data_IF_383345164205
#
_entry.id   IF_383345164205
#
_cell.length_a   1.000
_cell.length_b   1.000
_cell.length_c   1.000
_cell.angle_alpha   90.00
_cell.angle_beta   90.00
_cell.angle_gamma   90.00
#
_symmetry.space_group_name_H-M   'P 1'
#
loop_
_entity.id
_entity.type
_entity.pdbx_description
1 polymer ?
#
# COMPACT_ATOMS: atom_id res chain seq x y z
N UNK A 1 46.88 -17.25 -18.63
CA UNK A 1 45.71 -16.79 -18.85
C UNK A 1 44.50 -17.44 -18.65
N UNK A 2 44.44 -17.42 -17.20
CA UNK A 2 43.44 -17.92 -16.53
C UNK A 2 42.47 -17.05 -15.38
N UNK A 3 43.38 -15.78 -14.94
CA UNK A 3 43.10 -14.74 -13.72
C UNK A 3 41.76 -13.70 -14.65
N UNK A 4 41.84 -13.83 -15.62
CA UNK A 4 40.35 -12.63 -16.32
C UNK A 4 39.13 -13.08 -16.50
N UNK A 5 38.81 -14.29 -16.55
CA UNK A 5 37.51 -14.77 -16.40
C UNK A 5 36.61 -14.82 -15.41
N UNK A 6 37.28 -14.79 -14.10
CA UNK A 6 36.89 -14.99 -12.61
C UNK A 6 36.19 -13.47 -12.27
N UNK A 7 36.58 -12.33 -12.99
CA UNK A 7 36.01 -10.78 -12.65
C UNK A 7 34.64 -10.37 -13.34
N UNK A 8 34.43 -11.21 -14.50
CA UNK A 8 33.48 -10.68 -15.49
C UNK A 8 31.82 -11.65 -15.04
N UNK A 9 32.59 -12.74 -14.55
CA UNK A 9 31.26 -13.48 -13.81
C UNK A 9 30.22 -13.16 -12.46
N UNK A 10 31.19 -12.34 -12.20
CA UNK A 10 30.90 -11.95 -10.49
C UNK A 10 30.15 -10.51 -10.70
N UNK A 11 30.26 -10.24 -11.82
CA UNK A 11 29.52 -8.87 -12.23
C UNK A 11 28.08 -9.04 -12.08
N UNK A 12 27.57 -10.07 -13.05
CA UNK A 12 26.40 -10.59 -13.35
C UNK A 12 25.49 -11.04 -12.60
N UNK A 13 26.11 -11.70 -11.28
CA UNK A 13 25.22 -12.12 -10.12
C UNK A 13 25.39 -11.32 -8.83
N UNK A 14 25.65 -9.83 -9.20
CA UNK A 14 25.25 -8.86 -7.97
C UNK A 14 23.76 -8.66 -7.79
N UNK A 15 23.05 -7.70 -7.19
CA UNK A 15 22.13 -7.79 -6.31
C UNK A 15 20.60 -7.28 -7.54
N UNK A 16 20.90 -7.12 -8.51
CA UNK A 16 20.07 -7.68 -9.61
C UNK A 16 19.19 -8.44 -9.45
N UNK A 17 19.85 -9.47 -9.36
CA UNK A 17 18.50 -11.13 -9.35
C UNK A 17 17.64 -10.62 -8.15
N UNK A 18 17.32 -10.24 -6.98
CA UNK A 18 16.39 -10.03 -5.93
C UNK A 18 15.58 -8.65 -6.52
N UNK A 19 15.56 -7.77 -7.74
CA UNK A 19 15.00 -7.05 -8.17
C UNK A 19 13.57 -7.48 -9.54
N UNK A 20 14.26 -8.53 -9.89
CA UNK A 20 13.04 -9.26 -11.08
C UNK A 20 12.06 -9.59 -10.93
N UNK A 21 11.64 -10.16 -9.49
CA UNK A 21 10.24 -10.72 -9.35
C UNK A 21 9.79 -9.11 -8.99
N UNK A 22 9.97 -8.56 -8.38
CA UNK A 22 9.44 -7.15 -8.14
C UNK A 22 8.85 -6.37 -9.71
N UNK A 23 9.58 -6.63 -10.69
CA UNK A 23 9.42 -6.08 -12.00
C UNK A 23 8.39 -6.68 -13.04
N UNK A 24 8.25 -8.12 -12.59
CA UNK A 24 7.20 -8.96 -13.11
C UNK A 24 6.10 -8.70 -12.73
N UNK A 25 5.74 -8.65 -11.27
CA UNK A 25 5.35 -8.31 -10.67
C UNK A 25 3.94 -6.68 -10.66
N UNK A 26 5.12 -5.93 -11.31
CA UNK A 26 4.55 -4.39 -11.30
C UNK A 26 4.17 -4.41 -12.39
N UNK A 27 4.77 -5.42 -13.97
CA UNK A 27 3.75 -5.03 -15.27
C UNK A 27 2.35 -6.02 -14.95
N UNK A 28 2.52 -6.85 -14.22
CA UNK A 28 0.92 -7.39 -13.77
C UNK A 28 0.23 -6.66 -13.07
N UNK A 29 0.85 -5.68 -12.66
CA UNK A 29 -0.39 -4.88 -11.41
C UNK A 29 -0.51 -3.82 -12.33
N UNK A 30 0.51 -2.92 -13.28
CA UNK A 30 0.03 -1.62 -14.07
C UNK A 30 -0.56 -2.38 -15.15
N UNK A 31 -0.98 -3.95 -15.95
CA UNK A 31 -1.45 -4.32 -16.82
C UNK A 31 -2.99 -4.01 -16.51
N UNK A 32 -3.12 -4.70 -14.92
CA UNK A 32 -5.25 -4.46 -14.74
C UNK A 32 -5.36 -3.43 -14.92
N UNK A 33 -5.24 -2.22 -14.34
CA UNK A 33 -5.79 -1.03 -14.37
C UNK A 33 -6.20 -0.68 -15.66
N UNK A 34 -4.81 -0.50 -16.74
CA UNK A 34 -4.58 -0.21 -18.06
C UNK A 34 -5.73 -1.07 -19.05
N UNK A 35 -5.79 -1.97 -18.62
CA UNK A 35 -7.19 -3.24 -19.39
C UNK A 35 -8.24 -2.65 -18.91
N UNK A 36 -9.03 -2.14 -17.74
CA UNK A 36 -9.89 -1.41 -17.43
C UNK A 36 -10.01 0.09 -17.89
N UNK A 37 -8.82 0.88 -18.07
CA UNK A 37 -9.35 2.39 -18.32
C UNK A 37 -9.83 1.85 -20.36
N UNK A 38 -8.56 0.72 -20.89
CA UNK A 38 -9.47 0.65 -22.09
C UNK A 38 -10.44 0.06 -22.52
N UNK A 39 -10.84 -1.14 -21.92
CA UNK A 39 -12.39 -1.34 -21.93
C UNK A 39 -13.49 -0.19 -21.51
N UNK A 40 -13.37 0.51 -20.41
CA UNK A 40 -14.07 1.47 -20.64
C UNK A 40 -14.50 2.84 -21.62
N UNK A 41 -12.71 3.08 -22.26
CA UNK A 41 -12.92 3.82 -23.52
C UNK A 41 -13.00 3.24 -24.67
N UNK A 42 -13.89 2.06 -24.47
CA UNK A 42 -14.48 1.44 -26.01
C UNK A 42 -15.32 1.76 -26.15
N UNK A 43 -15.98 1.28 -24.40
CA UNK A 43 -17.78 1.10 -24.57
C UNK A 43 -18.00 3.05 -24.37
N UNK A 44 -17.12 3.32 -24.08
CA UNK A 44 -17.72 5.27 -24.49
C UNK A 44 -17.68 5.24 -25.93
N UNK A 45 -16.93 4.46 -26.91
CA UNK A 45 -16.42 5.14 -27.97
C UNK A 45 -17.84 4.34 -29.09
N UNK A 46 -18.23 3.37 -28.61
CA UNK A 46 -19.45 2.68 -29.26
C UNK A 46 -20.60 3.79 -28.63
N UNK A 47 -20.86 4.81 -28.52
CA UNK A 47 -22.14 5.74 -28.16
C UNK A 47 -23.16 5.14 -27.73
N UNK A 48 -23.43 4.23 -27.31
CA UNK A 48 -24.65 3.43 -27.13
C UNK A 48 -24.80 3.60 -25.41
N UNK A 49 -24.49 4.48 -24.64
CA UNK A 49 -24.31 4.75 -23.12
C UNK A 49 -25.46 5.72 -22.69
N UNK A 50 -25.29 5.60 -21.83
CA UNK A 50 -26.61 6.55 -21.41
C UNK A 50 -25.40 7.50 -20.43
N UNK A 51 -26.39 9.20 -21.10
CA UNK A 51 -24.95 10.52 -20.27
C UNK A 51 -24.51 10.13 -18.76
N UNK A 52 -25.83 9.56 -17.91
CA UNK A 52 -24.94 9.30 -16.22
C UNK A 52 -24.17 8.30 -16.30
N UNK A 53 -24.41 7.20 -17.24
CA UNK A 53 -22.80 6.04 -17.43
C UNK A 53 -22.13 6.39 -17.65
N UNK A 54 -22.05 7.43 -18.68
CA UNK A 54 -20.70 7.86 -19.49
C UNK A 54 -19.85 8.91 -18.53
N UNK A 55 -20.82 9.69 -17.27
CA UNK A 55 -19.70 10.44 -16.94
C UNK A 55 -19.25 9.51 -15.46
N UNK A 56 -20.07 7.94 -15.39
CA UNK A 56 -19.58 7.26 -13.98
C UNK A 56 -17.98 6.85 -15.01
N UNK A 57 -18.12 6.55 -16.25
CA UNK A 57 -17.35 5.80 -16.92
C UNK A 57 -16.06 6.49 -17.02
N UNK A 58 -15.86 7.95 -17.22
CA UNK A 58 -15.01 8.98 -17.29
C UNK A 58 -14.49 9.03 -15.68
N UNK A 59 -15.14 9.36 -14.92
CA UNK A 59 -14.39 9.07 -13.88
C UNK A 59 -13.82 7.97 -13.36
N UNK A 60 -14.25 6.39 -13.18
CA UNK A 60 -14.05 5.76 -13.33
C UNK A 60 -12.46 5.67 -13.91
N UNK A 61 -12.37 5.74 -15.65
CA UNK A 61 -11.15 6.17 -16.17
C UNK A 61 -10.23 6.89 -15.14
N UNK A 62 -10.70 8.20 -14.73
CA UNK A 62 -9.82 9.34 -14.21
C UNK A 62 -9.22 8.58 -13.21
N UNK A 63 -10.00 7.87 -12.03
CA UNK A 63 -9.32 7.32 -10.31
C UNK A 63 -8.69 6.09 -10.60
N UNK A 64 -8.95 5.35 -11.91
CA UNK A 64 -7.81 4.04 -12.00
C UNK A 64 -6.50 4.21 -12.93
N UNK A 65 -6.57 5.63 -13.47
CA UNK A 65 -5.42 6.10 -14.05
C UNK A 65 -4.74 6.98 -13.03
N UNK A 66 -5.18 7.47 -12.52
CA UNK A 66 -4.48 7.73 -10.92
C UNK A 66 -3.76 7.04 -10.02
N UNK A 67 -4.69 5.40 -9.76
CA UNK A 67 -3.94 4.53 -9.52
C UNK A 67 -2.84 4.23 -9.95
N UNK A 68 -2.77 3.55 -11.61
CA UNK A 68 -1.49 3.14 -12.48
C UNK A 68 -0.33 4.34 -11.97
N UNK A 69 -0.65 5.66 -12.07
CA UNK A 69 0.35 6.54 -11.79
C UNK A 69 0.75 6.34 -10.37
N UNK A 70 0.23 6.52 -9.08
CA UNK A 70 1.18 6.08 -7.80
C UNK A 70 1.39 5.37 -7.98
N UNK A 71 1.08 3.76 -8.84
CA UNK A 71 2.09 2.29 -8.43
C UNK A 71 3.17 2.77 -9.60
N UNK A 72 3.46 3.27 -10.35
CA UNK A 72 4.22 3.87 -11.07
C UNK A 72 5.59 4.24 -10.62
N UNK A 73 4.95 5.50 -9.79
CA UNK A 73 5.54 6.50 -8.90
C UNK A 73 6.20 5.78 -7.99
N UNK A 74 5.32 4.53 -7.21
CA UNK A 74 6.11 3.99 -6.12
C UNK A 74 6.90 3.09 -5.76
N UNK A 75 6.70 2.28 -7.42
CA UNK A 75 8.02 1.22 -7.90
C UNK A 75 9.34 2.12 -8.10
N UNK A 76 9.29 3.41 -8.93
CA UNK A 76 10.28 4.06 -9.39
C UNK A 76 10.99 4.46 -7.88
N UNK A 77 10.52 4.97 -6.56
CA UNK A 77 10.74 4.99 -5.63
C UNK A 77 11.28 3.93 -4.81
N UNK A 78 10.68 3.06 -4.70
CA UNK A 78 11.07 1.82 -4.44
C UNK A 78 12.58 1.21 -4.77
N UNK A 79 12.74 1.40 -6.51
CA UNK A 79 14.09 0.93 -6.60
C UNK A 79 15.37 2.14 -6.22
N UNK A 80 14.91 2.82 -6.07
CA UNK A 80 15.60 4.06 -5.28
C UNK A 80 16.22 4.62 -4.11
N UNK A 81 15.48 3.84 -2.97
CA UNK A 81 15.16 3.88 -1.55
C UNK A 81 16.77 3.46 -1.17
N UNK A 82 17.73 2.32 -1.70
CA UNK A 82 19.11 2.22 -1.52
C UNK A 82 20.02 3.47 -1.18
N UNK A 83 19.21 3.71 -1.74
CA UNK A 83 20.53 5.25 -2.59
C UNK A 83 20.20 6.81 -2.04
N UNK A 84 18.90 6.66 -1.11
CA UNK A 84 18.43 7.52 -0.75
C UNK A 84 18.12 7.89 0.40
N UNK A 85 18.93 9.49 1.12
CA UNK A 85 19.11 9.76 2.74
C UNK A 85 17.08 9.93 2.44
N UNK A 86 16.55 9.74 3.56
CA UNK A 86 15.21 10.24 3.89
C UNK A 86 15.74 10.37 5.78
N UNK A 87 15.30 11.52 5.47
CA UNK A 87 14.95 12.41 6.76
C UNK A 87 13.73 11.81 7.47
N UNK A 88 14.21 11.15 8.69
CA UNK A 88 12.96 10.95 9.73
C UNK A 88 12.80 11.70 11.08
N UNK A 89 11.24 12.10 10.72
CA UNK A 89 11.04 13.21 11.78
C UNK A 89 9.81 13.00 12.87
N UNK A 90 9.62 13.88 13.55
CA UNK A 90 8.09 13.78 14.69
C UNK A 90 7.13 14.04 13.76
N UNK A 91 6.60 13.02 13.65
CA UNK A 91 4.79 13.00 12.44
C UNK A 91 3.58 12.79 13.56
N UNK A 92 2.65 13.86 13.39
CA UNK A 92 1.30 13.27 13.55
C UNK A 92 0.51 12.54 12.73
N UNK A 93 0.33 11.19 13.31
CA UNK A 93 -0.40 10.25 12.65
C UNK A 93 -2.08 10.66 12.39
N UNK A 94 -2.20 11.49 13.44
CA UNK A 94 -3.78 11.31 13.08
C UNK A 94 -4.08 12.96 12.26
N UNK A 95 -3.46 13.64 12.18
CA UNK A 95 -3.26 14.40 11.02
C UNK A 95 -2.71 14.04 9.78
N UNK A 96 -2.58 13.29 9.78
CA UNK A 96 -1.68 12.46 8.54
C UNK A 96 -2.89 11.48 8.04
N UNK A 97 -3.51 10.89 8.77
CA UNK A 97 -4.76 9.98 8.36
C UNK A 97 -5.90 10.73 7.90
N UNK A 98 -6.49 12.04 8.53
CA UNK A 98 -6.97 13.23 8.37
C UNK A 98 -6.84 13.70 6.92
N UNK A 99 -5.46 13.98 6.56
CA UNK A 99 -5.52 14.44 5.13
C UNK A 99 -5.91 13.05 4.21
N UNK A 100 -5.04 11.34 4.48
CA UNK A 100 -5.08 10.51 3.32
C UNK A 100 -6.75 10.54 3.77
N UNK A 101 -7.60 10.53 4.43
CA UNK A 101 -9.05 10.38 4.33
C UNK A 101 -9.71 10.97 3.48
N UNK A 102 -9.38 12.49 3.59
CA UNK A 102 -9.71 13.20 2.45
C UNK A 102 -9.44 13.05 0.83
N UNK A 103 -8.24 12.93 0.69
CA UNK A 103 -8.11 12.67 -0.72
C UNK A 103 -8.64 11.21 -0.92
N UNK A 104 -8.36 10.25 -0.38
CA UNK A 104 -9.47 8.93 -0.64
C UNK A 104 -11.06 8.94 -0.92
N UNK A 105 -11.40 9.74 0.00
CA UNK A 105 -12.90 9.77 -0.03
C UNK A 105 -13.94 9.79 -1.34
N UNK A 106 -13.39 10.70 -2.57
CA UNK A 106 -14.10 10.77 -3.86
C UNK A 106 -14.15 9.12 -4.38
N UNK A 107 -12.90 8.40 -4.30
CA UNK A 107 -12.23 7.15 -4.47
C UNK A 107 -13.25 5.85 -3.75
N UNK A 108 -13.77 6.24 -2.31
CA UNK A 108 -14.34 5.14 -2.03
C UNK A 108 -15.75 5.10 -2.28
N UNK A 109 -16.53 6.72 -2.26
CA UNK A 109 -17.61 7.27 -2.74
C UNK A 109 -17.95 6.56 -4.10
N UNK A 110 -17.23 6.62 -4.97
CA UNK A 110 -17.08 6.49 -6.48
C UNK A 110 -17.31 4.47 -6.51
N UNK A 111 -17.22 3.82 -5.32
CA UNK A 111 -17.50 2.28 -4.72
C UNK A 111 -18.27 2.25 -3.85
N UNK A 112 -18.94 2.98 -3.87
CA UNK A 112 -20.70 2.93 -2.66
C UNK A 112 -20.06 2.55 -1.13
N UNK A 113 -18.64 3.14 -0.84
CA UNK A 113 -18.01 3.03 0.49
C UNK A 113 -17.46 4.28 0.77
N UNK A 114 -17.32 4.08 2.40
CA UNK A 114 -17.00 4.70 3.32
C UNK A 114 -15.55 4.17 3.72
N UNK A 115 -14.52 5.63 4.06
CA UNK A 115 -13.18 5.59 5.19
C UNK A 115 -13.46 6.55 6.53
N UNK A 116 -13.16 5.80 7.40
CA UNK A 116 -13.16 6.71 8.29
C UNK A 116 -11.54 6.50 9.21
N UNK A 117 -11.57 7.47 9.90
CA UNK A 117 -10.95 7.14 11.09
C UNK A 117 -11.27 7.00 12.15
N UNK A 118 -10.82 6.26 13.14
CA UNK A 118 -11.32 5.95 14.87
C UNK A 118 -10.93 6.77 15.52
N UNK A 119 -11.86 7.77 16.30
CA UNK A 119 -11.13 8.80 17.30
C UNK A 119 -9.92 8.09 18.29
N UNK A 120 -9.11 9.14 18.71
CA UNK A 120 -8.30 8.96 19.51
C UNK A 120 -8.26 9.86 20.62
N UNK A 121 -8.16 9.74 21.65
CA UNK A 121 -8.42 10.99 23.25
C UNK A 121 -7.24 11.68 23.11
N UNK A 122 -6.21 10.84 22.91
CA UNK A 122 -4.53 11.33 22.96
C UNK A 122 -3.75 12.06 22.18
N UNK A 123 -3.29 13.06 21.74
CA UNK A 123 -2.27 12.90 20.68
C UNK A 123 -0.98 12.28 20.27
N UNK A 124 -0.55 11.48 19.69
CA UNK A 124 0.83 10.76 19.46
C UNK A 124 1.79 11.20 18.48
N UNK A 125 3.06 11.30 18.40
CA UNK A 125 3.64 11.73 17.60
C UNK A 125 4.75 10.32 17.51
N UNK A 126 5.02 10.17 16.10
CA UNK A 126 5.66 9.01 15.74
C UNK A 126 7.01 9.30 14.70
N UNK A 127 7.97 8.78 15.00
CA UNK A 127 9.38 8.91 13.93
C UNK A 127 8.94 8.24 12.79
N UNK A 128 9.21 9.15 10.96
CA UNK A 128 8.75 8.49 10.44
C UNK A 128 9.29 10.00 9.09
N UNK A 129 9.58 9.30 7.67
CA UNK A 129 9.07 9.94 6.94
C UNK A 129 7.41 10.14 6.34
N UNK A 130 7.72 11.36 6.00
CA UNK A 130 5.75 11.55 6.18
C UNK A 130 5.20 11.23 4.98
N UNK A 131 6.13 11.21 3.69
CA UNK A 131 5.52 10.52 2.35
C UNK A 131 5.55 8.97 2.18
N UNK A 132 6.66 8.38 2.95
CA UNK A 132 6.75 6.67 2.98
C UNK A 132 5.35 6.47 3.68
N UNK A 133 5.28 7.02 4.77
CA UNK A 133 3.87 6.81 5.67
C UNK A 133 2.75 6.71 5.09
N UNK A 134 2.76 8.02 4.47
CA UNK A 134 1.42 8.10 4.06
C UNK A 134 1.24 7.10 2.94
N UNK A 135 2.24 6.95 1.49
CA UNK A 135 2.02 5.79 0.59
C UNK A 135 1.80 4.42 1.50
N UNK A 136 2.61 4.17 3.08
CA UNK A 136 2.25 2.84 3.41
C UNK A 136 0.72 2.72 3.34
N UNK A 137 -0.04 3.57 3.98
CA UNK A 137 -1.45 3.78 4.50
C UNK A 137 -2.22 4.05 3.35
N UNK A 138 -2.10 4.56 2.44
CA UNK A 138 -2.72 4.65 1.06
C UNK A 138 -2.96 2.88 0.36
N UNK A 139 -1.86 2.43 -0.03
CA UNK A 139 -1.64 1.08 -0.17
C UNK A 139 -2.29 -0.16 0.71
N UNK A 140 -2.37 0.52 1.86
CA UNK A 140 -3.34 -0.36 2.78
C UNK A 140 -4.80 -0.38 2.54
N UNK A 141 -5.15 1.20 2.70
CA UNK A 141 -6.74 1.88 2.15
C UNK A 141 -7.22 1.14 0.38
N UNK A 142 -6.27 0.98 -0.28
CA UNK A 142 -6.22 0.34 -1.79
C UNK A 142 -6.84 -0.85 -1.94
N UNK A 143 -6.07 -1.37 -1.37
CA UNK A 143 -6.21 -3.25 -0.79
C UNK A 143 -7.79 -3.36 0.00
N UNK A 144 -7.97 -2.81 1.05
CA UNK A 144 -9.09 -2.64 1.36
C UNK A 144 -10.45 -2.33 0.77
N UNK A 145 -10.26 -1.05 -0.20
CA UNK A 145 -11.13 -0.56 -0.93
C UNK A 145 -11.68 -1.82 -1.89
N UNK A 146 -10.51 -2.64 -2.04
CA UNK A 146 -10.36 -3.82 -3.39
C UNK A 146 -11.44 -4.95 -2.90
N UNK A 147 -11.03 -5.13 -1.82
CA UNK A 147 -11.52 -6.47 -1.36
C UNK A 147 -12.50 -6.10 -0.13
N UNK A 148 -13.29 -5.21 0.42
CA UNK A 148 -14.08 -4.99 1.47
C UNK A 148 -15.25 -5.39 0.49
N UNK A 149 -16.35 -5.89 0.91
CA UNK A 149 -17.41 -6.33 0.56
C UNK A 149 -18.56 -5.57 1.14
N UNK A 150 -19.85 -5.52 -0.06
CA UNK A 150 -21.15 -4.61 0.49
C UNK A 150 -20.62 -2.77 0.85
N UNK A 151 -21.50 -2.12 1.52
CA UNK A 151 -21.32 -0.99 2.01
C UNK A 151 -20.41 -1.16 3.18
N UNK A 152 -19.43 -1.93 3.76
CA UNK A 152 -18.87 -1.90 4.57
C UNK A 152 -17.92 -0.60 4.84
N UNK A 153 -17.99 0.16 5.88
CA UNK A 153 -16.84 0.88 6.36
C UNK A 153 -15.58 0.92 6.50
N UNK A 154 -14.72 1.26 5.97
CA UNK A 154 -13.12 1.21 6.42
C UNK A 154 -12.05 1.85 6.62
N UNK A 155 -11.93 1.43 8.31
CA UNK A 155 -11.02 1.84 9.18
C UNK A 155 -10.08 2.13 9.33
N UNK A 156 -9.09 3.38 9.49
CA UNK A 156 -8.27 3.77 10.09
C UNK A 156 -7.72 3.82 11.50
N UNK A 157 -6.96 3.43 12.38
CA UNK A 157 -6.95 3.16 13.44
C UNK A 157 -5.38 3.44 13.60
N UNK A 158 -5.23 4.20 15.28
CA UNK A 158 -3.93 4.74 15.62
C UNK A 158 -3.51 3.91 16.97
N UNK A 159 -3.13 2.90 17.18
CA UNK A 159 -2.83 2.32 18.23
C UNK A 159 -1.24 2.65 19.05
N UNK A 160 -1.49 2.14 20.55
CA UNK A 160 0.17 2.52 21.28
C UNK A 160 0.22 0.97 22.09
N UNK A 161 1.17 0.64 21.28
CA UNK A 161 1.94 -0.77 21.59
C UNK A 161 3.17 -0.72 22.82
N UNK A 162 3.86 -1.44 22.92
CA UNK A 162 4.96 -2.09 23.88
C UNK A 162 5.28 -0.38 24.92
N UNK A 163 4.22 -0.58 25.77
CA UNK A 163 3.87 0.55 26.48
C UNK A 163 4.22 1.84 26.48
N UNK A 164 3.87 2.24 25.35
CA UNK A 164 3.85 3.53 24.62
C UNK A 164 5.17 3.41 23.64
N UNK A 165 6.01 2.63 23.41
CA UNK A 165 7.22 3.47 22.44
C UNK A 165 6.79 2.67 20.85
N UNK A 166 6.02 1.96 21.00
CA UNK A 166 5.58 1.50 18.93
C UNK A 166 3.90 2.10 19.18
N UNK A 167 4.00 3.05 18.03
CA UNK A 167 2.67 3.69 17.37
C UNK A 167 2.65 2.44 16.17
N UNK A 168 1.37 1.82 16.44
CA UNK A 168 0.59 0.86 14.94
C UNK A 168 -0.36 1.91 14.73
N UNK A 169 -0.25 2.32 12.92
CA UNK A 169 -1.26 2.68 12.14
C UNK A 169 -1.56 1.20 11.46
N UNK A 170 -3.40 1.19 11.39
CA UNK A 170 -4.10 -0.02 10.68
C UNK A 170 -5.09 0.80 9.77
N UNK A 171 -5.21 -0.39 8.56
CA UNK A 171 -6.15 -0.41 7.93
C UNK A 171 -7.26 -1.62 8.00
N UNK A 172 -8.27 -1.40 8.38
CA UNK A 172 -9.04 -2.58 8.94
C UNK A 172 -10.21 -2.43 7.60
N UNK A 173 -10.32 -3.68 6.84
CA UNK A 173 -11.43 -4.18 5.70
C UNK A 173 -12.48 -4.96 6.22
N UNK A 174 -13.72 -4.60 5.80
CA UNK A 174 -14.84 -6.22 6.25
C UNK A 174 -15.43 -7.07 5.00
N UNK A 175 -14.68 -7.84 4.58
CA UNK A 175 -14.78 -8.46 3.32
C UNK A 175 -14.48 -9.86 3.61
N UNK A 176 -14.46 -10.47 2.41
CA UNK A 176 -13.94 -12.50 3.05
C UNK A 176 -12.96 -12.65 3.55
N UNK A 177 -13.12 -13.21 4.73
CA UNK A 177 -12.51 -14.03 5.83
C UNK A 177 -10.87 -14.26 4.62
N UNK A 178 -9.41 -14.16 5.30
CA UNK A 178 -8.77 -14.99 4.50
C UNK A 178 -8.28 -16.28 4.93
N UNK A 179 -8.00 -17.25 3.77
CA UNK A 179 -7.67 -18.56 3.70
C UNK A 179 -6.47 -18.27 5.18
N UNK A 180 -6.61 -19.52 6.12
CA UNK A 180 -5.40 -20.04 6.44
C UNK A 180 -4.19 -20.14 6.23
N UNK A 181 -4.06 -20.75 5.26
CA UNK A 181 -3.26 -21.08 4.44
C UNK A 181 -2.39 -19.39 3.31
N UNK A 182 -3.68 -18.29 2.88
CA UNK A 182 -2.91 -17.26 2.57
C UNK A 182 -2.60 -16.56 3.57
N UNK A 183 -3.45 -16.49 4.89
CA UNK A 183 -2.97 -15.44 6.00
C UNK A 183 -1.37 -16.08 6.74
N UNK A 184 -1.32 -17.34 6.76
CA UNK A 184 0.33 -17.75 7.13
C UNK A 184 1.11 -17.91 6.00
N UNK A 185 1.05 -17.46 4.83
CA UNK A 185 2.18 -17.55 3.72
C UNK A 185 2.07 -16.06 3.79
N UNK A 186 0.95 -14.81 4.14
CA UNK A 186 1.21 -13.49 3.81
C UNK A 186 2.06 -13.01 5.25
N UNK A 187 2.14 -13.42 6.41
CA UNK A 187 2.47 -13.51 7.35
C UNK A 187 4.09 -13.55 7.69
N UNK A 188 4.34 -14.88 7.21
CA UNK A 188 5.96 -15.15 6.59
C UNK A 188 6.44 -14.41 6.18
N UNK A 189 6.07 -14.04 4.86
CA UNK A 189 6.70 -13.57 3.80
C UNK A 189 6.89 -11.85 4.85
N UNK A 190 5.97 -11.09 5.02
CA UNK A 190 5.80 -10.23 5.68
C UNK A 190 6.79 -9.83 7.00
N UNK A 191 7.39 -11.19 7.45
CA UNK A 191 7.90 -11.59 8.59
C UNK A 191 9.81 -11.07 8.01
N UNK A 192 9.91 -11.88 7.09
CA UNK A 192 11.08 -12.43 6.67
C UNK A 192 12.22 -11.65 5.10
N UNK A 193 11.13 -11.09 4.26
CA UNK A 193 12.03 -10.36 3.81
C UNK A 193 11.12 -9.78 2.33
N UNK A 194 11.87 -8.98 1.28
CA UNK A 194 10.72 -8.27 0.12
C UNK A 194 11.16 -9.43 -0.71
N UNK A 195 10.30 -9.79 -0.97
CA UNK A 195 9.59 -11.17 -1.89
C UNK A 195 8.27 -10.51 -2.07
N UNK A 196 7.85 -11.00 -3.78
CA UNK A 196 6.99 -10.56 -4.28
C UNK A 196 5.51 -11.09 -3.42
N UNK A 197 4.44 -10.41 -2.49
CA UNK A 197 3.72 -10.86 -1.56
C UNK A 197 2.38 -10.53 -1.95
N UNK A 198 1.69 -12.06 -2.36
CA UNK A 198 0.40 -12.01 -2.67
C UNK A 198 -0.31 -12.24 -1.64
N UNK A 199 -1.20 -10.87 -1.50
CA UNK A 199 -2.03 -11.02 -0.21
C UNK A 199 -3.72 -11.93 -0.72
N UNK A 200 -3.80 -12.08 -1.58
CA UNK A 200 -5.19 -12.86 -2.48
C UNK A 200 -4.44 -13.11 -3.34
N UNK A 201 -5.37 -13.72 -4.44
CA UNK A 201 -4.90 -14.82 -5.69
C UNK A 201 -5.68 -13.73 -6.86
N UNK A 202 -5.93 -12.43 -6.82
CA UNK A 202 -6.02 -11.58 -7.69
C UNK A 202 -5.70 -10.54 -7.48
N UNK A 203 -4.36 -10.13 -6.52
CA UNK A 203 -3.44 -9.25 -6.04
C UNK A 203 -1.68 -10.05 -6.39
N UNK A 204 -1.25 -8.93 -7.42
CA UNK A 204 0.18 -9.51 -7.24
C UNK A 204 0.94 -8.93 -6.03
N UNK A 205 0.29 -8.19 -5.00
CA UNK A 205 1.62 -8.20 -3.95
C UNK A 205 2.40 -7.02 -3.79
N UNK A 206 1.76 -6.03 -5.15
CA UNK A 206 3.29 -4.78 -5.29
C UNK A 206 3.29 -4.18 -4.04
N UNK A 207 1.38 -3.46 -4.02
CA UNK A 207 1.55 -2.53 -2.67
C UNK A 207 2.17 -2.94 -1.68
N UNK A 208 1.95 -3.96 -1.17
CA UNK A 208 2.44 -4.70 0.23
C UNK A 208 3.91 -4.94 0.14
N UNK A 209 4.73 -5.12 -0.76
CA UNK A 209 5.76 -5.44 -1.02
C UNK A 209 6.54 -4.18 -1.12
N UNK A 210 6.21 -2.73 -1.62
CA UNK A 210 6.30 -1.41 -1.30
C UNK A 210 6.00 -0.57 -0.20
N UNK A 211 5.04 -1.55 0.48
CA UNK A 211 4.70 -0.89 1.79
C UNK A 211 5.55 -1.76 3.07
N UNK A 212 6.12 -2.39 2.90
CA UNK A 212 7.64 -3.51 3.39
C UNK A 212 8.88 -2.82 3.00
N UNK A 213 9.05 -2.35 2.17
CA UNK A 213 10.17 -1.52 2.13
C UNK A 213 9.90 -0.02 2.26
N UNK A 214 9.03 0.57 2.20
CA UNK A 214 8.92 1.88 3.30
C UNK A 214 9.24 1.44 4.28
N UNK A 215 8.59 0.81 4.96
CA UNK A 215 8.80 0.57 6.94
C UNK A 215 9.72 0.49 6.76
N UNK A 216 10.37 -0.79 6.24
CA UNK A 216 11.93 -1.08 6.79
C UNK A 216 13.16 0.41 6.74
N UNK A 217 12.68 0.98 5.81
CA UNK A 217 13.91 2.30 5.85
C UNK A 217 13.70 3.59 6.85
N UNK A 218 11.81 3.43 7.26
CA UNK A 218 11.75 3.85 8.64
C UNK A 218 12.12 2.83 10.22
N UNK A 219 12.70 1.70 9.68
CA UNK A 219 13.37 0.68 11.15
C UNK A 219 11.57 1.06 11.92
N UNK A 220 10.51 0.55 10.42
CA UNK A 220 9.38 -0.14 11.16
C UNK A 220 8.79 -1.47 10.62
N UNK A 221 8.06 -2.33 11.19
CA UNK A 221 7.41 -3.25 10.56
C UNK A 221 5.72 -3.01 10.13
N UNK A 222 6.03 -3.67 9.01
CA UNK A 222 4.17 -4.21 8.35
C UNK A 222 3.90 -5.55 8.75
N UNK A 223 2.41 -6.04 9.26
CA UNK A 223 1.68 -6.92 9.12
C UNK A 223 0.34 -6.77 9.21
N UNK A 224 -0.30 -8.18 9.25
CA UNK A 224 -1.63 -8.26 9.01
C UNK A 224 -2.28 -9.17 10.05
N UNK A 225 -3.69 -9.01 10.36
CA UNK A 225 -4.22 -9.39 11.54
C UNK A 225 -5.51 -10.28 10.46
N UNK A 226 -5.51 -11.41 10.82
CA UNK A 226 -6.68 -12.16 10.51
C UNK A 226 -8.31 -12.06 10.82
N UNK A 227 -9.43 -11.65 10.87
CA UNK A 227 -10.70 -11.88 11.12
C UNK A 227 -11.21 -12.73 10.24
N UNK A 228 -12.70 -12.86 11.17
CA UNK A 228 -13.57 -13.74 10.59
C UNK A 228 -14.30 -12.98 9.08
N UNK A 229 -14.51 -11.76 9.58
CA UNK A 229 -15.24 -11.01 8.41
C UNK A 229 -13.69 -9.92 7.90
N UNK A 230 -13.08 -10.30 7.50
CA UNK A 230 -11.89 -9.35 6.42
C UNK A 230 -10.60 -9.75 7.37
N UNK A 231 -9.51 -8.50 6.99
CA UNK A 231 -8.24 -8.71 7.78
C UNK A 231 -8.11 -7.29 8.03
N UNK A 232 -6.84 -7.04 8.79
CA UNK A 232 -6.48 -5.52 9.01
C UNK A 232 -4.74 -5.40 8.96
N UNK A 233 -4.74 -4.55 8.00
CA UNK A 233 -2.72 -4.63 7.50
C UNK A 233 -2.43 -3.26 8.52
N UNK A 234 -1.25 -3.21 9.45
CA UNK A 234 -0.74 -2.43 10.07
C UNK A 234 0.68 -2.24 9.83
N UNK A 235 1.15 -1.23 9.90
CA UNK A 235 2.89 -0.43 9.96
C UNK A 235 2.88 0.24 11.81
N UNK A 236 3.84 -0.82 11.71
CA UNK A 236 4.34 -0.19 13.65
C UNK A 236 5.71 0.42 13.39
N UNK A 237 5.75 1.52 13.82
CA UNK A 237 6.99 2.41 14.49
C UNK A 237 7.55 3.49 15.38
N UNK A 238 8.43 3.94 15.70
CA UNK A 238 8.51 4.22 17.32
C UNK A 238 7.75 5.34 17.07
N UNK A 239 7.41 5.17 18.24
CA UNK A 239 7.00 6.30 18.89
C UNK A 239 7.55 7.83 19.20
N UNK A 240 7.83 8.73 18.64
CA UNK A 240 8.74 10.03 18.84
C UNK A 240 8.66 10.38 20.47
N UNK A 241 9.72 10.65 21.36
CA UNK A 241 10.16 11.55 22.11
C UNK A 241 9.74 12.68 22.75
N UNK A 242 9.32 13.12 21.24
CA UNK A 242 8.58 14.88 21.12
C UNK A 242 7.40 14.84 21.86
N UNK A 243 7.00 15.58 22.80
CA UNK A 243 5.55 15.30 23.07
C UNK A 243 4.84 15.75 22.10
N UNK A 244 4.89 17.28 21.62
CA UNK A 244 4.13 17.85 20.84
C UNK A 244 5.01 18.39 19.42
N UNK A 245 4.46 18.97 18.49
CA UNK A 245 5.51 19.52 17.39
C UNK A 245 4.65 20.92 18.00
N UNK A 246 5.89 21.84 18.19
CA UNK A 246 6.25 22.79 18.21
C UNK A 246 5.78 24.48 17.43
#
# INVERSE_FOLDING_TARGET
>A
MSAARGKHERLLNGPLTDGLPSIVAAAHELKSPLVLVRQLSLMLEDGNVPINEQKRMLRQISLTSERALRLTSDLTRSVRLADALFTLEPVNPQQLCEDIIRELEPLFSAHNRDVKLVPRKHPLLLVANRDLLRRIIVNFSDNALHYAEGNATVEIRIGLLDKGNIIRLSVRDYGPALSVDVFKSLRNKLAHAPTSIHARPQSSGLGLYIAGQFANVMNGKIGVTRHNDGATFYVDLQASRQLSLL
#
